data_IF_160598690156
#
_entry.id   IF_160598690156
#
_cell.length_a   1.000
_cell.length_b   1.000
_cell.length_c   1.000
_cell.angle_alpha   90.00
_cell.angle_beta   90.00
_cell.angle_gamma   90.00
#
_symmetry.space_group_name_H-M   'P 1'
#
loop_
_entity.id
_entity.type
_entity.pdbx_description
1 polymer ?
#
# COMPACT_ATOMS: atom_id res chain seq x y z
N UNK A 1 17.43 -77.91 6.27
CA UNK A 1 18.72 -77.08 7.07
C UNK A 1 18.48 -75.96 7.37
N UNK A 2 19.12 -75.77 8.33
CA UNK A 2 19.41 -74.17 8.80
C UNK A 2 18.35 -73.71 9.96
N UNK A 3 18.16 -74.26 11.52
CA UNK A 3 18.12 -74.09 12.59
C UNK A 3 17.23 -72.43 12.99
N UNK A 4 16.66 -73.22 13.65
CA UNK A 4 15.99 -72.49 15.21
C UNK A 4 17.10 -71.96 15.76
N UNK A 5 16.45 -70.81 17.08
CA UNK A 5 16.12 -70.87 18.62
C UNK A 5 16.46 -69.26 18.49
N UNK A 6 15.94 -68.44 19.56
CA UNK A 6 15.01 -68.94 20.48
C UNK A 6 16.11 -68.52 21.56
N UNK A 7 15.37 -67.42 22.53
CA UNK A 7 15.59 -67.09 23.88
C UNK A 7 14.86 -66.31 24.81
N UNK A 8 14.01 -66.79 25.85
CA UNK A 8 13.41 -65.88 26.94
C UNK A 8 14.34 -65.88 28.12
N UNK A 9 13.61 -65.17 28.93
CA UNK A 9 13.59 -64.36 30.35
C UNK A 9 14.53 -64.49 31.26
N UNK A 10 15.20 -62.98 31.71
CA UNK A 10 15.41 -63.29 33.27
C UNK A 10 15.22 -61.62 33.74
N UNK A 11 14.16 -61.06 35.00
CA UNK A 11 14.08 -61.59 36.39
C UNK A 11 14.88 -60.47 37.06
N UNK A 12 15.16 -59.58 37.96
CA UNK A 12 15.05 -59.16 39.01
C UNK A 12 16.64 -58.89 39.35
N UNK A 13 16.63 -57.47 39.60
CA UNK A 13 16.87 -56.89 41.01
C UNK A 13 16.89 -55.51 40.95
N UNK A 14 16.56 -55.13 42.22
CA UNK A 14 16.37 -53.65 42.92
C UNK A 14 17.64 -53.10 43.57
N UNK A 15 17.97 -51.73 43.32
CA UNK A 15 18.98 -51.07 44.48
C UNK A 15 18.29 -49.48 43.91
N UNK A 16 18.00 -48.64 45.41
CA UNK A 16 17.25 -47.86 45.61
C UNK A 16 18.16 -47.20 45.91
N UNK A 17 19.00 -45.78 44.72
CA UNK A 17 19.85 -44.55 46.16
C UNK A 17 19.09 -43.30 45.84
N UNK A 18 18.91 -42.64 45.99
CA UNK A 18 17.79 -41.17 46.71
C UNK A 18 19.27 -40.47 45.61
N UNK A 19 18.52 -39.41 45.08
CA UNK A 19 18.75 -38.38 45.08
C UNK A 19 17.69 -37.26 45.12
N UNK A 20 18.25 -35.95 46.16
CA UNK A 20 17.02 -35.49 46.34
C UNK A 20 17.50 -33.75 45.27
N UNK A 21 16.53 -33.09 44.57
CA UNK A 21 16.55 -32.88 43.54
C UNK A 21 15.15 -31.98 43.34
N UNK A 22 14.12 -31.10 44.15
CA UNK A 22 13.44 -29.63 43.82
C UNK A 22 12.68 -30.39 42.90
N UNK A 23 11.12 -30.92 43.76
CA UNK A 23 9.68 -31.33 42.80
C UNK A 23 9.32 -30.28 42.78
N UNK A 24 8.82 -29.74 41.23
CA UNK A 24 7.52 -28.84 41.04
C UNK A 24 6.92 -30.13 40.40
N UNK A 25 5.69 -30.46 40.62
CA UNK A 25 4.42 -31.12 40.36
C UNK A 25 3.86 -30.64 39.42
N UNK A 26 3.43 -31.49 37.93
CA UNK A 26 2.48 -29.92 36.93
C UNK A 26 0.77 -29.99 37.40
N UNK A 27 0.41 -28.89 36.23
CA UNK A 27 -0.67 -29.00 35.93
C UNK A 27 -1.70 -28.17 36.49
N UNK A 28 -2.18 -26.71 36.42
CA UNK A 28 -3.60 -26.55 36.07
C UNK A 28 -3.70 -25.87 34.58
N UNK A 29 -4.54 -26.46 33.77
CA UNK A 29 -5.44 -25.99 32.65
C UNK A 29 -6.30 -24.52 33.24
N UNK A 30 -6.11 -23.46 32.41
CA UNK A 30 -6.66 -23.31 31.20
C UNK A 30 -6.38 -22.17 30.50
N UNK A 31 -6.60 -22.34 29.20
CA UNK A 31 -6.46 -21.37 28.12
C UNK A 31 -7.70 -21.46 26.89
N UNK A 32 -8.93 -21.31 27.40
CA UNK A 32 -9.61 -21.17 26.53
C UNK A 32 -9.17 -21.59 24.66
N UNK A 33 -10.00 -22.69 23.95
CA UNK A 33 -9.44 -22.45 22.26
C UNK A 33 -10.79 -21.47 21.61
N UNK A 34 -10.05 -20.45 21.66
CA UNK A 34 -10.45 -19.61 21.02
C UNK A 34 -9.27 -19.81 19.81
N UNK A 35 -10.31 -20.47 18.57
CA UNK A 35 -10.24 -20.16 16.91
C UNK A 35 -8.90 -20.83 16.58
N UNK A 36 -8.87 -22.04 15.40
CA UNK A 36 -7.22 -21.45 15.01
C UNK A 36 -7.16 -20.54 14.40
N UNK A 37 -5.82 -19.95 14.87
CA UNK A 37 -5.80 -18.25 14.11
C UNK A 37 -5.35 -18.48 12.73
N UNK A 38 -6.48 -17.33 12.80
CA UNK A 38 -6.61 -16.43 10.95
C UNK A 38 -4.30 -16.07 11.39
N UNK A 39 -3.72 -16.30 10.75
CA UNK A 39 -2.19 -15.61 10.49
C UNK A 39 -2.80 -14.09 10.07
N UNK A 40 -2.69 -13.73 11.04
CA UNK A 40 -2.90 -11.87 11.05
C UNK A 40 -2.31 -11.29 9.63
N UNK A 41 -3.31 -10.74 8.43
CA UNK A 41 -2.80 -11.09 7.28
C UNK A 41 -1.63 -9.93 7.44
N UNK A 42 -0.33 -10.11 6.96
CA UNK A 42 0.20 -9.12 6.48
C UNK A 42 -0.19 -7.72 6.10
N UNK A 43 0.07 -6.24 6.75
CA UNK A 43 -0.19 -5.46 6.32
C UNK A 43 0.59 -5.00 4.56
N UNK A 44 0.75 -4.43 3.85
CA UNK A 44 1.18 -4.34 2.60
C UNK A 44 3.18 -4.13 2.67
N UNK A 45 3.33 -2.79 3.64
CA UNK A 45 4.13 -2.77 3.85
C UNK A 45 4.35 -3.96 4.31
N UNK A 46 4.59 -4.72 5.20
CA UNK A 46 4.66 -6.04 6.25
C UNK A 46 5.26 -7.03 4.90
N UNK A 47 4.12 -7.04 4.14
CA UNK A 47 4.40 -8.42 3.10
C UNK A 47 5.35 -7.72 2.09
N UNK A 48 5.60 -6.25 1.43
CA UNK A 48 6.55 -6.00 0.82
C UNK A 48 7.88 -5.86 1.01
N UNK A 49 7.84 -5.99 2.77
CA UNK A 49 9.02 -5.91 3.21
C UNK A 49 9.48 -7.81 3.37
N UNK A 50 8.42 -8.32 3.41
CA UNK A 50 8.71 -9.18 3.14
C UNK A 50 9.24 -10.53 2.25
N UNK A 51 8.28 -9.84 0.97
CA UNK A 51 8.55 -9.59 0.04
C UNK A 51 9.86 -9.67 -1.12
N UNK A 52 10.63 -8.28 0.03
CA UNK A 52 12.20 -7.82 -0.42
C UNK A 52 13.12 -8.87 0.25
N UNK A 53 12.64 -9.36 1.28
CA UNK A 53 13.61 -10.09 2.18
C UNK A 53 13.62 -11.82 1.56
N UNK A 54 12.50 -12.56 1.32
CA UNK A 54 12.51 -13.75 0.12
C UNK A 54 13.04 -13.60 -1.05
N UNK A 55 12.88 -12.28 -1.80
CA UNK A 55 13.24 -11.97 -3.15
C UNK A 55 15.05 -11.98 -3.30
N UNK A 56 15.58 -11.44 -2.32
CA UNK A 56 17.06 -11.05 -2.22
C UNK A 56 17.70 -11.85 -1.32
N UNK A 57 16.93 -11.92 0.18
CA UNK A 57 18.03 -12.59 0.92
C UNK A 57 17.18 -14.34 1.31
N UNK A 58 16.27 -14.35 0.85
CA UNK A 58 15.57 -15.92 0.85
C UNK A 58 15.77 -16.59 2.29
N UNK A 59 15.06 -15.48 2.87
CA UNK A 59 14.85 -15.70 4.20
C UNK A 59 13.75 -15.16 4.57
N UNK A 60 13.49 -14.85 6.05
CA UNK A 60 12.33 -14.34 6.46
C UNK A 60 12.82 -12.77 7.10
N UNK A 61 12.21 -11.42 7.24
CA UNK A 61 12.63 -10.20 8.02
C UNK A 61 12.72 -10.85 9.83
N UNK A 62 13.83 -10.68 10.26
CA UNK A 62 13.99 -10.71 11.60
C UNK A 62 13.04 -9.25 12.22
N UNK A 63 12.70 -9.75 13.54
CA UNK A 63 12.14 -8.03 13.96
C UNK A 63 12.51 -7.32 13.89
N UNK A 64 13.83 -6.50 13.54
CA UNK A 64 14.62 -5.46 14.19
C UNK A 64 14.28 -5.05 12.36
N UNK A 65 14.82 -5.79 11.19
CA UNK A 65 14.30 -5.62 10.08
C UNK A 65 13.17 -5.19 9.77
N UNK A 66 12.38 -5.40 9.86
CA UNK A 66 10.49 -5.46 9.72
C UNK A 66 10.23 -3.99 10.08
N UNK A 67 10.64 -3.79 11.72
CA UNK A 67 10.53 -2.39 12.09
C UNK A 67 10.96 -1.98 11.47
N UNK A 68 12.32 -1.01 11.02
CA UNK A 68 12.82 -0.68 10.54
C UNK A 68 12.63 -0.39 9.09
N UNK A 69 12.28 -1.15 8.10
CA UNK A 69 11.64 -0.78 6.94
C UNK A 69 10.38 -0.15 7.32
N UNK A 70 9.36 -0.87 7.58
CA UNK A 70 7.82 -0.05 8.32
C UNK A 70 7.82 0.86 8.30
N UNK A 71 9.30 1.51 9.27
CA UNK A 71 8.76 2.89 9.57
C UNK A 71 9.44 4.07 8.50
N UNK A 72 10.39 3.45 7.54
CA UNK A 72 10.42 3.91 6.14
C UNK A 72 9.84 3.96 5.37
N UNK A 73 9.07 3.13 4.88
CA UNK A 73 7.67 2.83 4.14
C UNK A 73 6.28 3.73 4.58
N UNK A 74 6.41 3.58 6.19
CA UNK A 74 4.95 4.90 6.73
C UNK A 74 5.48 5.53 6.48
N UNK A 75 6.91 6.07 6.91
CA UNK A 75 7.06 7.59 6.17
C UNK A 75 7.34 8.06 4.84
N UNK A 76 6.94 7.12 3.87
CA UNK A 76 6.50 7.55 2.54
C UNK A 76 7.66 7.63 1.60
N UNK A 77 9.12 6.42 2.73
CA UNK A 77 10.48 6.15 1.65
C UNK A 77 9.45 5.21 -0.03
N UNK A 78 10.23 5.84 -0.63
CA UNK A 78 10.57 5.29 -2.11
C UNK A 78 11.07 3.52 -2.03
N UNK A 79 9.92 2.65 -2.49
CA UNK A 79 10.20 1.35 -2.23
C UNK A 79 11.81 0.65 -3.18
N UNK A 80 11.63 1.54 -3.88
CA UNK A 80 12.62 1.16 -5.00
C UNK A 80 14.26 1.63 -4.17
N UNK A 81 14.24 2.45 -3.36
CA UNK A 81 15.42 2.66 -2.80
C UNK A 81 15.91 1.68 -1.35
N UNK A 82 14.50 1.10 -1.07
CA UNK A 82 14.46 -0.16 -0.22
C UNK A 82 14.77 -1.26 -1.34
N UNK A 83 14.79 -1.61 -2.11
CA UNK A 83 15.07 -2.82 -3.11
C UNK A 83 16.62 -2.30 -3.37
N UNK A 84 17.46 -1.17 -3.87
CA UNK A 84 18.72 -1.00 -3.24
C UNK A 84 19.33 -1.53 -2.28
N UNK A 85 19.08 -1.05 -1.26
CA UNK A 85 19.13 -1.10 0.03
C UNK A 85 19.77 -2.82 0.25
N UNK A 86 18.59 -4.06 -0.24
CA UNK A 86 18.50 -5.57 -0.09
C UNK A 86 19.63 -5.67 -1.25
N UNK A 87 19.54 -5.10 -2.81
CA UNK A 87 20.13 -5.49 -4.03
C UNK A 87 22.01 -5.43 -3.27
N UNK A 88 22.25 -4.41 -2.75
CA UNK A 88 23.72 -4.01 -2.29
C UNK A 88 24.08 -4.42 -1.30
N UNK A 89 23.41 -5.02 -0.68
CA UNK A 89 23.62 -5.08 1.58
C UNK A 89 24.80 -6.28 0.90
N UNK A 90 25.40 -6.04 2.01
CA UNK A 90 26.52 -7.19 2.06
C UNK A 90 26.33 -8.51 2.43
N UNK A 91 25.49 -8.70 3.33
CA UNK A 91 24.43 -10.23 3.20
C UNK A 91 24.29 -10.67 1.91
N UNK A 92 23.38 -10.14 1.00
CA UNK A 92 23.32 -10.48 -0.27
C UNK A 92 24.36 -11.26 -1.17
N UNK A 93 25.59 -9.87 -0.66
CA UNK A 93 26.80 -9.90 -1.70
C UNK A 93 27.47 -11.29 -1.13
N UNK A 94 27.81 -11.53 0.27
CA UNK A 94 28.06 -12.57 1.06
C UNK A 94 27.45 -13.86 0.74
N UNK A 95 25.85 -13.89 0.57
CA UNK A 95 25.75 -15.25 1.05
C UNK A 95 25.28 -16.04 -0.95
N UNK A 96 25.37 -15.22 -1.56
CA UNK A 96 24.82 -15.74 -2.97
C UNK A 96 26.22 -15.31 -3.85
N UNK A 97 27.04 -14.77 -3.39
CA UNK A 97 28.84 -14.46 -4.35
C UNK A 97 28.07 -13.73 -5.52
N UNK A 98 27.27 -12.47 -4.59
CA UNK A 98 27.20 -11.60 -5.97
C UNK A 98 27.71 -10.21 -5.92
N UNK A 99 28.83 -9.85 -7.13
CA UNK A 99 29.03 -8.64 -7.10
C UNK A 99 29.16 -7.50 -7.69
N UNK A 100 29.44 -6.75 -7.41
CA UNK A 100 28.72 -5.31 -9.19
C UNK A 100 29.52 -5.55 -10.19
N UNK A 101 28.69 -4.71 -11.10
CA UNK A 101 29.05 -5.17 -12.87
C UNK A 101 28.66 -5.89 -13.07
N UNK A 102 28.80 -6.25 -14.78
CA UNK A 102 28.35 -7.09 -15.60
C UNK A 102 28.31 -8.59 -15.41
N UNK A 103 29.67 -9.29 -14.79
CA UNK A 103 29.70 -10.35 -14.04
C UNK A 103 29.09 -10.63 -13.12
N UNK A 104 29.02 -10.22 -12.28
CA UNK A 104 27.65 -9.66 -11.21
C UNK A 104 26.28 -10.00 -11.06
N UNK A 105 25.80 -9.07 -12.58
CA UNK A 105 24.65 -8.67 -13.08
C UNK A 105 24.07 -10.33 -13.23
N UNK A 106 24.86 -11.11 -14.22
CA UNK A 106 24.25 -12.14 -14.32
C UNK A 106 23.85 -13.29 -13.15
N UNK A 107 24.46 -13.34 -12.16
CA UNK A 107 24.67 -13.75 -10.84
C UNK A 107 23.67 -13.30 -10.32
N UNK A 108 23.48 -11.75 -9.77
CA UNK A 108 21.97 -11.88 -9.61
C UNK A 108 21.29 -12.19 -9.99
N UNK A 109 20.81 -11.78 -11.50
CA UNK A 109 19.74 -12.24 -12.08
C UNK A 109 18.98 -14.37 -11.77
N UNK A 110 20.00 -14.84 -11.84
CA UNK A 110 20.50 -16.03 -11.48
C UNK A 110 19.44 -16.43 -10.02
N UNK A 111 20.29 -15.48 -9.11
CA UNK A 111 19.65 -15.71 -7.79
C UNK A 111 18.28 -15.18 -7.93
N UNK A 112 18.02 -13.82 -7.91
CA UNK A 112 16.58 -13.87 -8.00
C UNK A 112 15.75 -14.55 -8.92
N UNK A 113 16.03 -14.99 -9.75
CA UNK A 113 15.02 -16.50 -10.52
C UNK A 113 15.11 -17.41 -9.57
N UNK A 114 16.09 -18.00 -8.74
CA UNK A 114 16.00 -19.02 -7.97
C UNK A 114 15.11 -18.73 -6.80
N UNK A 115 15.47 -17.40 -6.03
CA UNK A 115 14.47 -16.99 -4.51
C UNK A 115 13.06 -16.69 -5.07
N UNK A 116 13.21 -16.20 -6.25
CA UNK A 116 11.71 -15.53 -6.72
C UNK A 116 10.76 -16.83 -7.36
N UNK A 117 11.16 -17.62 -8.37
CA UNK A 117 10.06 -18.22 -9.13
C UNK A 117 10.49 -19.59 -8.99
N UNK A 118 11.90 -20.07 -8.01
CA UNK A 118 12.23 -21.58 -7.75
C UNK A 118 12.79 -22.51 -9.12
N UNK A 119 13.55 -21.81 -9.86
CA UNK A 119 13.83 -22.31 -11.22
C UNK A 119 14.95 -21.30 -11.76
N UNK A 120 15.82 -21.47 -12.09
CA UNK A 120 16.58 -20.91 -13.33
C UNK A 120 16.01 -19.97 -13.97
N UNK A 121 16.68 -18.73 -14.67
CA UNK A 121 15.90 -18.03 -16.10
C UNK A 121 16.12 -19.21 -17.25
N UNK A 122 15.41 -19.37 -18.16
CA UNK A 122 15.57 -19.66 -19.34
C UNK A 122 16.55 -18.68 -20.20
N UNK A 123 17.04 -19.26 -21.43
CA UNK A 123 18.39 -18.39 -22.08
C UNK A 123 17.50 -16.74 -22.47
N UNK A 124 16.31 -16.69 -23.00
CA UNK A 124 15.87 -15.72 -23.58
C UNK A 124 15.59 -14.61 -22.32
N UNK A 125 14.54 -15.16 -21.56
CA UNK A 125 14.55 -14.52 -19.93
C UNK A 125 15.23 -14.09 -19.46
N UNK A 126 16.51 -14.63 -19.39
CA UNK A 126 17.85 -14.14 -18.85
C UNK A 126 18.49 -13.25 -19.61
N UNK A 127 18.45 -13.13 -20.75
CA UNK A 127 19.19 -12.23 -22.11
C UNK A 127 18.00 -10.46 -21.84
N UNK A 128 16.75 -10.98 -22.10
CA UNK A 128 15.65 -9.26 -22.25
C UNK A 128 16.56 -9.03 -20.76
N UNK A 129 16.87 -9.41 -18.85
CA UNK A 129 16.43 -8.82 -18.26
C UNK A 129 18.20 -8.06 -17.95
N UNK A 130 18.88 -9.18 -18.48
CA UNK A 130 20.32 -8.38 -18.43
C UNK A 130 20.04 -7.43 -19.33
N UNK A 131 19.84 -6.96 -20.84
CA UNK A 131 19.60 -5.91 -21.60
C UNK A 131 19.19 -4.81 -20.69
N UNK A 132 17.72 -4.96 -19.86
CA UNK A 132 17.79 -4.29 -19.34
C UNK A 132 18.89 -3.60 -18.63
N UNK A 133 19.65 -4.15 -17.60
CA UNK A 133 20.34 -4.36 -16.84
C UNK A 133 21.53 -2.85 -17.44
N UNK A 134 22.32 -3.63 -18.67
CA UNK A 134 22.97 -2.58 -20.01
C UNK A 134 22.71 -1.61 -20.24
N UNK A 135 21.25 -1.68 -20.31
CA UNK A 135 20.53 -0.04 -20.99
C UNK A 135 20.60 0.98 -19.44
N UNK A 136 21.35 0.76 -18.17
CA UNK A 136 21.09 1.38 -17.07
C UNK A 136 20.22 1.00 -16.22
N UNK A 137 19.08 0.30 -16.04
CA UNK A 137 18.12 -0.31 -14.97
C UNK A 137 18.74 -0.58 -13.59
N UNK A 138 18.92 -0.18 -12.71
CA UNK A 138 19.14 -0.56 -11.40
C UNK A 138 18.70 -1.89 -11.14
N UNK A 139 19.37 -3.01 -10.57
CA UNK A 139 19.20 -4.02 -10.11
C UNK A 139 18.12 -3.80 -8.87
N UNK A 140 17.63 -2.48 -8.37
CA UNK A 140 16.30 -2.27 -7.23
C UNK A 140 15.52 -2.29 -7.73
N UNK A 141 15.31 -1.97 -9.30
CA UNK A 141 13.99 -1.91 -9.90
C UNK A 141 13.98 -3.89 -10.80
N UNK A 142 14.89 -4.46 -10.64
CA UNK A 142 14.50 -5.70 -10.99
C UNK A 142 14.10 -5.79 -9.90
N UNK A 143 14.82 -6.38 -8.59
CA UNK A 143 14.12 -6.66 -7.43
C UNK A 143 12.87 -6.71 -6.73
N UNK A 144 12.38 -4.56 -7.46
CA UNK A 144 10.81 -4.42 -7.22
C UNK A 144 9.94 -5.47 -8.10
N UNK A 145 10.37 -5.40 -8.93
CA UNK A 145 9.65 -6.38 -10.30
C UNK A 145 9.70 -7.65 -10.29
N UNK A 146 10.01 -8.56 -9.54
CA UNK A 146 10.19 -9.86 -9.15
C UNK A 146 9.30 -9.78 -7.75
N UNK A 147 9.76 -8.73 -6.95
CA UNK A 147 8.71 -8.99 -5.77
C UNK A 147 7.75 -8.66 -5.63
N UNK A 148 7.28 -8.03 -6.45
CA UNK A 148 5.91 -7.23 -6.88
C UNK A 148 5.04 -8.14 -7.99
N UNK A 149 5.68 -9.46 -8.33
CA UNK A 149 5.25 -10.23 -9.34
C UNK A 149 4.05 -11.17 -8.82
N UNK A 150 3.03 -11.59 -9.97
CA UNK A 150 2.27 -12.59 -9.37
C UNK A 150 2.59 -13.70 -9.33
N UNK A 151 3.41 -14.10 -9.86
CA UNK A 151 4.40 -16.23 -9.97
C UNK A 151 4.98 -16.50 -8.49
N UNK A 152 6.12 -14.69 -8.44
CA UNK A 152 6.48 -14.97 -6.73
C UNK A 152 5.23 -15.22 -5.90
N UNK A 153 4.21 -14.28 -6.01
CA UNK A 153 3.06 -14.16 -5.05
C UNK A 153 2.07 -15.58 -4.75
N UNK A 154 1.85 -16.12 -5.97
CA UNK A 154 1.46 -17.46 -5.90
C UNK A 154 2.16 -18.70 -5.51
N UNK A 155 3.53 -18.32 -5.99
CA UNK A 155 4.97 -19.52 -5.23
C UNK A 155 4.35 -19.49 -3.64
N UNK A 156 4.67 -18.67 -2.85
CA UNK A 156 5.14 -18.05 -1.63
C UNK A 156 4.05 -18.20 -0.79
N UNK A 157 2.58 -18.13 -1.51
CA UNK A 157 1.67 -17.59 -0.42
C UNK A 157 1.42 -15.49 0.13
N UNK A 158 2.25 -15.03 -0.44
CA UNK A 158 2.59 -13.88 -0.05
C UNK A 158 1.60 -12.97 -1.01
N UNK A 159 0.41 -13.44 -0.64
CA UNK A 159 -0.97 -12.18 -1.31
C UNK A 159 -1.30 -11.34 -0.80
N UNK A 160 -1.40 -10.24 -1.26
CA UNK A 160 -2.19 -9.17 -0.66
C UNK A 160 -3.65 -10.09 0.12
N UNK A 161 -3.93 -10.10 0.86
CA UNK A 161 -5.57 -10.85 1.52
C UNK A 161 -6.76 -10.19 1.21
N UNK A 162 -7.50 -11.24 1.26
CA UNK A 162 -8.69 -11.35 0.13
C UNK A 162 -9.57 -9.77 1.11
N UNK A 163 -9.89 -9.10 0.15
CA UNK A 163 -10.91 -8.02 0.74
C UNK A 163 -12.12 -8.58 0.42
N UNK A 164 -12.84 -7.53 2.16
CA UNK A 164 -14.32 -7.49 1.99
C UNK A 164 -14.95 -7.53 0.57
N UNK A 165 -16.28 -7.60 0.39
CA UNK A 165 -17.13 -6.88 -0.48
C UNK A 165 -16.85 -5.22 -0.25
N UNK A 166 -16.94 -4.58 -1.45
CA UNK A 166 -16.71 -3.13 -1.35
C UNK A 166 -18.49 -2.64 -1.02
N UNK A 167 -18.30 -2.02 -0.20
CA UNK A 167 -19.42 -1.28 0.37
C UNK A 167 -19.54 0.45 0.35
N UNK A 168 -20.57 0.83 0.23
CA UNK A 168 -21.11 2.30 -0.05
C UNK A 168 -22.59 2.57 0.60
N UNK A 169 -22.65 3.62 1.05
CA UNK A 169 -24.05 4.90 1.65
C UNK A 169 -23.92 5.95 1.58
N UNK A 170 -24.82 6.38 1.38
CA UNK A 170 -25.58 7.92 0.81
C UNK A 170 -26.36 8.07 2.10
N UNK A 171 -26.10 9.11 2.50
CA UNK A 171 -27.01 9.48 3.57
C UNK A 171 -27.04 11.24 3.36
N UNK A 172 -28.15 12.02 3.83
CA UNK A 172 -28.58 13.61 3.64
C UNK A 172 -27.42 13.58 4.68
N UNK A 173 -27.43 14.83 4.79
CA UNK A 173 -26.32 16.30 5.56
C UNK A 173 -27.15 17.54 6.15
N UNK A 174 -26.41 17.44 7.71
CA UNK A 174 -27.32 19.19 8.01
C UNK A 174 -26.32 19.88 7.92
N UNK A 175 -26.66 21.11 8.45
CA UNK A 175 -25.44 22.05 9.09
C UNK A 175 -24.73 21.94 9.82
N UNK A 176 -24.55 20.73 10.96
CA UNK A 176 -24.25 20.40 11.80
C UNK A 176 -23.39 19.39 11.25
N UNK A 177 -23.52 18.34 10.65
CA UNK A 177 -22.41 17.41 10.13
C UNK A 177 -21.85 17.78 9.50
N UNK A 178 -22.10 18.82 8.80
CA UNK A 178 -20.94 19.77 7.66
C UNK A 178 -20.01 20.11 8.68
N UNK A 179 -20.20 20.80 9.63
CA UNK A 179 -19.39 21.67 10.32
C UNK A 179 -18.73 22.74 10.06
N UNK A 180 -17.10 23.23 10.15
CA UNK A 180 -16.81 24.42 9.96
C UNK A 180 -16.17 24.03 8.00
N UNK A 181 -16.55 23.14 7.62
CA UNK A 181 -16.39 23.10 5.95
C UNK A 181 -18.10 23.90 5.50
N UNK A 182 -18.63 24.37 5.92
CA UNK A 182 -19.98 24.72 5.42
C UNK A 182 -20.22 26.38 6.49
N UNK A 183 -20.44 27.10 5.67
CA UNK A 183 -21.41 28.32 6.66
C UNK A 183 -22.65 28.70 5.75
N UNK A 184 -23.55 29.69 6.44
CA UNK A 184 -24.61 30.68 5.71
C UNK A 184 -23.61 31.58 4.45
N UNK A 185 -23.80 31.48 3.40
CA UNK A 185 -23.32 32.43 2.25
C UNK A 185 -23.06 31.13 1.12
N UNK A 186 -22.32 29.91 1.81
CA UNK A 186 -22.01 28.90 0.38
C UNK A 186 -23.11 28.89 -0.74
N UNK A 187 -22.23 28.40 -1.88
CA UNK A 187 -23.22 28.04 -3.27
C UNK A 187 -24.25 27.14 -3.32
N UNK A 188 -24.12 26.33 -2.71
CA UNK A 188 -24.70 25.08 -1.90
C UNK A 188 -25.14 24.88 -0.67
N UNK A 189 -26.66 24.53 -0.78
CA UNK A 189 -27.34 24.48 0.80
C UNK A 189 -26.89 22.97 1.25
N UNK A 190 -27.05 22.84 2.46
CA UNK A 190 -27.05 21.15 3.05
C UNK A 190 -27.72 20.08 2.78
N UNK A 191 -29.01 20.34 2.65
CA UNK A 191 -29.91 19.44 1.72
C UNK A 191 -29.53 18.96 0.01
N UNK A 192 -28.63 19.58 -0.56
CA UNK A 192 -28.10 19.51 -1.94
C UNK A 192 -26.70 18.66 -1.71
N UNK A 193 -26.39 18.43 -0.33
CA UNK A 193 -24.99 18.01 -0.69
C UNK A 193 -25.15 16.37 0.32
N UNK A 194 -24.36 15.40 0.41
CA UNK A 194 -24.31 13.72 0.49
C UNK A 194 -23.25 13.78 1.45
N UNK A 195 -23.45 13.18 2.69
CA UNK A 195 -22.41 12.47 2.79
C UNK A 195 -22.12 11.13 2.36
N UNK A 196 -21.13 9.99 1.78
CA UNK A 196 -20.82 8.82 1.04
C UNK A 196 -20.21 8.36 2.70
N UNK A 197 -20.44 7.10 2.71
CA UNK A 197 -19.66 6.62 3.55
C UNK A 197 -19.09 5.29 2.36
N UNK A 198 -17.93 5.25 1.91
CA UNK A 198 -17.59 4.35 1.40
C UNK A 198 -16.44 3.60 1.70
N UNK A 199 -16.21 2.17 1.46
CA UNK A 199 -15.02 0.92 1.28
C UNK A 199 -13.97 1.74 0.32
N UNK A 200 -12.46 1.65 1.03
CA UNK A 200 -11.53 1.91 0.12
C UNK A 200 -10.05 0.99 0.26
N UNK A 201 -9.35 0.60 -0.16
CA UNK A 201 -8.01 0.39 -0.10
C UNK A 201 -6.76 0.93 0.54
N UNK A 202 -6.57 0.89 1.84
CA UNK A 202 -5.64 1.81 2.28
C UNK A 202 -4.27 1.75 1.88
N UNK A 203 -3.02 2.27 2.16
CA UNK A 203 -1.67 2.00 2.26
C UNK A 203 -1.03 0.37 2.70
N UNK A 204 -2.09 0.30 3.48
CA UNK A 204 -1.98 -1.12 4.23
C UNK A 204 -2.90 -2.04 3.80
N UNK A 205 -3.07 -1.86 1.90
CA UNK A 205 -3.83 -2.84 1.06
C UNK A 205 -4.86 -3.38 2.02
N UNK A 206 -5.68 -3.12 3.31
CA UNK A 206 -6.57 -3.41 3.39
C UNK A 206 -7.91 -2.57 3.49
N UNK A 207 -8.82 -3.66 3.52
CA UNK A 207 -9.98 -2.63 3.47
C UNK A 207 -10.74 -1.69 5.04
N UNK A 208 -10.75 -0.39 4.39
CA UNK A 208 -10.89 0.41 5.30
C UNK A 208 -12.61 1.21 5.48
N UNK A 209 -13.10 2.52 5.74
CA UNK A 209 -13.85 3.14 5.70
C UNK A 209 -14.04 4.66 5.62
N UNK A 210 -14.10 5.36 4.52
CA UNK A 210 -13.94 6.49 4.55
C UNK A 210 -15.12 7.46 4.58
N UNK A 211 -15.20 8.87 4.87
CA UNK A 211 -16.60 9.81 4.79
C UNK A 211 -15.81 10.78 4.02
N UNK A 212 -16.92 11.07 3.12
CA UNK A 212 -16.96 12.31 1.68
C UNK A 212 -17.68 12.99 1.32
N UNK A 213 -18.10 14.11 1.47
CA UNK A 213 -19.27 14.81 1.16
C UNK A 213 -19.07 15.86 -0.19
N UNK A 214 -20.06 15.51 -0.89
CA UNK A 214 -20.25 15.27 -2.43
C UNK A 214 -21.31 15.96 -2.55
N UNK A 215 -21.84 16.95 -4.00
CA UNK A 215 -23.01 17.12 -4.20
C UNK A 215 -24.02 15.70 -4.37
N UNK A 216 -25.67 16.66 -4.09
CA UNK A 216 -26.39 15.00 -4.54
C UNK A 216 -26.54 14.53 -5.90
N UNK A 217 -26.25 14.76 -6.51
CA UNK A 217 -26.34 14.86 -8.26
C UNK A 217 -24.95 13.84 -8.46
N UNK A 218 -23.89 14.34 -7.92
CA UNK A 218 -22.66 13.18 -8.38
C UNK A 218 -22.69 12.14 -7.00
N UNK A 219 -23.24 11.67 -6.36
CA UNK A 219 -23.23 10.72 -5.22
C UNK A 219 -23.23 9.19 -5.46
N UNK A 220 -24.33 9.29 -6.59
CA UNK A 220 -23.78 7.32 -6.76
C UNK A 220 -22.40 7.62 -7.53
N UNK A 221 -22.38 8.94 -8.66
CA UNK A 221 -21.25 8.54 -9.88
C UNK A 221 -20.12 8.47 -9.09
N UNK A 222 -19.81 9.03 -8.03
CA UNK A 222 -18.45 8.71 -6.88
C UNK A 222 -18.74 7.74 -6.43
N UNK A 223 -19.68 6.95 -5.65
CA UNK A 223 -19.70 5.74 -4.88
C UNK A 223 -18.86 4.86 -6.27
N UNK A 224 -19.85 4.49 -7.24
CA UNK A 224 -19.13 3.78 -8.64
C UNK A 224 -17.54 4.33 -8.78
N UNK A 225 -17.12 5.33 -8.86
CA UNK A 225 -15.34 5.73 -8.37
C UNK A 225 -14.77 5.00 -7.94
N UNK A 226 -15.29 5.07 -6.55
CA UNK A 226 -14.74 4.21 -5.23
C UNK A 226 -14.90 3.07 -5.57
N UNK A 227 -15.58 2.42 -5.91
CA UNK A 227 -15.65 0.85 -6.05
C UNK A 227 -14.80 0.24 -6.81
N UNK A 228 -14.41 1.33 -8.26
CA UNK A 228 -13.58 0.54 -9.79
C UNK A 228 -12.03 0.55 -8.56
N UNK A 229 -11.52 2.33 -7.64
CA UNK A 229 -10.88 2.17 -7.08
C UNK A 229 -10.51 0.85 -6.13
N UNK A 230 -11.52 0.52 -5.35
CA UNK A 230 -11.47 -0.59 -4.59
C UNK A 230 -10.76 -1.80 -5.38
N UNK A 231 -11.76 -2.17 -6.46
CA UNK A 231 -11.53 -3.12 -6.98
C UNK A 231 -9.71 -3.61 -7.95
N UNK A 232 -9.42 -2.17 -8.16
CA UNK A 232 -8.28 -1.78 -8.47
C UNK A 232 -7.05 -2.24 -7.77
N UNK A 233 -7.56 -1.86 -6.47
CA UNK A 233 -6.86 -2.14 -4.90
C UNK A 233 -6.01 -0.41 -4.78
N UNK A 234 -6.46 0.51 -5.39
CA UNK A 234 -6.19 1.77 -5.51
C UNK A 234 -5.70 2.42 -4.11
N UNK A 235 -4.21 2.53 -3.57
CA UNK A 235 -4.16 2.94 -2.00
C UNK A 235 -5.12 4.52 -2.10
N UNK A 236 -5.25 4.14 -0.80
CA UNK A 236 -5.87 6.03 -0.11
C UNK A 236 -5.54 5.97 1.45
N UNK A 237 -5.20 7.00 1.45
CA UNK A 237 -4.35 7.33 3.32
C UNK A 237 -5.16 7.43 4.03
N UNK A 238 -6.21 8.44 3.90
CA UNK A 238 -7.46 9.04 4.75
C UNK A 238 -8.27 9.30 3.59
N UNK A 239 -9.74 9.28 4.07
CA UNK A 239 -10.64 9.83 3.42
C UNK A 239 -11.81 10.21 4.96
N UNK A 240 -11.45 11.69 5.21
CA UNK A 240 -12.04 12.29 6.57
C UNK A 240 -12.31 13.46 5.78
N UNK A 241 -13.71 13.93 6.76
CA UNK A 241 -14.14 15.17 6.08
C UNK A 241 -13.17 16.57 6.08
N UNK A 242 -13.04 17.43 5.83
CA UNK A 242 -12.50 18.87 5.95
C UNK A 242 -13.20 19.57 7.41
N UNK A 243 -13.89 19.16 7.90
CA UNK A 243 -14.65 19.06 9.08
C UNK A 243 -13.44 19.28 10.41
N UNK A 244 -12.66 17.17 10.24
CA UNK A 244 -12.22 17.36 10.80
C UNK A 244 -10.68 17.88 11.25
N UNK A 245 -10.49 18.71 9.84
CA UNK A 245 -9.08 19.29 9.91
C UNK A 245 -9.13 20.87 10.13
N UNK A 246 -10.64 20.94 10.53
CA UNK A 246 -10.73 22.28 11.02
C UNK A 246 -11.17 23.37 9.88
N UNK A 247 -11.61 22.60 8.56
CA UNK A 247 -11.76 23.62 7.59
C UNK A 247 -10.66 23.98 6.68
N UNK A 248 -9.75 23.35 7.26
CA UNK A 248 -8.61 23.73 6.39
C UNK A 248 -8.07 22.76 5.31
N UNK A 249 -7.50 23.06 4.09
CA UNK A 249 -7.28 22.17 3.15
C UNK A 249 -5.69 22.26 3.22
N UNK A 250 -5.20 22.80 3.38
CA UNK A 250 -3.14 22.88 3.97
C UNK A 250 -3.18 21.83 4.73
N UNK A 251 -3.74 21.72 6.20
CA UNK A 251 -3.71 20.30 6.90
C UNK A 251 -4.06 19.01 6.24
N UNK A 252 -5.44 18.88 5.80
CA UNK A 252 -5.64 17.77 4.89
C UNK A 252 -5.24 17.35 4.18
N UNK A 253 -4.60 18.15 2.91
CA UNK A 253 -3.50 17.77 2.21
C UNK A 253 -2.14 16.89 2.69
N UNK A 254 -1.47 17.79 3.88
CA UNK A 254 -0.52 17.41 4.40
C UNK A 254 -0.77 16.25 4.71
N UNK A 255 -1.51 15.76 5.32
CA UNK A 255 -2.09 14.77 6.13
C UNK A 255 -2.29 13.37 5.07
N UNK A 256 -2.25 14.21 3.56
CA UNK A 256 -2.55 12.72 2.78
C UNK A 256 -4.10 12.37 2.57
N UNK A 257 -4.95 13.67 3.08
CA UNK A 257 -6.51 12.95 2.81
C UNK A 257 -6.87 13.35 1.71
N UNK A 258 -7.65 12.54 1.49
CA UNK A 258 -8.84 12.43 0.24
C UNK A 258 -10.34 13.24 0.52
N UNK A 259 -10.40 13.86 -0.11
CA UNK A 259 -11.72 15.31 0.17
C UNK A 259 -12.41 15.52 -0.84
N UNK A 260 -13.74 16.11 -0.74
CA UNK A 260 -14.17 16.59 -1.95
C UNK A 260 -14.80 17.95 -1.01
N UNK A 261 -15.21 17.95 -0.58
CA UNK A 261 -16.18 19.56 -0.26
C UNK A 261 -15.74 20.17 1.01
N UNK A 262 -15.18 21.33 0.45
CA UNK A 262 -14.71 22.83 1.21
C UNK A 262 -15.46 23.55 0.84
N UNK A 263 -16.42 24.50 1.82
CA UNK A 263 -16.75 25.87 1.21
C UNK A 263 -16.36 27.08 1.51
N UNK A 264 -15.58 27.22 0.15
CA UNK A 264 -14.41 28.24 0.59
C UNK A 264 -14.39 28.96 -1.35
N UNK A 265 -13.74 30.20 -1.31
CA UNK A 265 -12.95 30.95 -2.40
C UNK A 265 -11.73 30.21 -2.87
N UNK A 266 -11.95 29.95 -4.41
CA UNK A 266 -10.70 29.79 -4.68
C UNK A 266 -9.72 30.54 -4.37
N UNK A 267 -7.90 30.24 -3.97
CA UNK A 267 -7.32 30.96 -3.88
C UNK A 267 -6.55 32.06 -4.93
N UNK A 268 -6.48 32.77 -4.37
CA UNK A 268 -6.49 34.51 -5.02
C UNK A 268 -7.70 35.00 -6.18
N UNK A 269 -8.73 34.13 -5.75
CA UNK A 269 -9.92 34.93 -6.53
C UNK A 269 -11.80 35.14 -5.66
N UNK A 270 -12.31 35.80 -6.08
CA UNK A 270 -13.27 36.06 -5.48
C UNK A 270 -14.79 34.77 -5.57
N UNK A 271 -14.13 34.08 -6.93
CA UNK A 271 -15.03 33.02 -7.25
C UNK A 271 -14.71 31.89 -6.42
N UNK A 272 -16.10 31.12 -6.21
CA UNK A 272 -15.91 29.83 -5.50
C UNK A 272 -15.71 28.77 -6.00
N UNK A 273 -14.63 27.95 -5.37
CA UNK A 273 -14.00 26.60 -5.58
C UNK A 273 -14.78 25.95 -6.30
N UNK A 274 -14.50 25.14 -7.00
CA UNK A 274 -15.39 23.61 -7.04
C UNK A 274 -15.64 22.31 -6.01
N UNK A 275 -14.79 22.51 -5.45
CA UNK A 275 -15.09 21.93 -4.05
C UNK A 275 -16.27 22.63 -3.12
N UNK A 276 -16.47 24.11 -3.44
CA UNK A 276 -17.83 24.54 -2.85
C UNK A 276 -18.87 24.30 -2.95
N UNK A 277 -18.93 23.84 -4.27
CA UNK A 277 -20.06 22.96 -5.07
C UNK A 277 -19.83 21.80 -4.66
N UNK A 278 -19.52 20.85 -3.72
CA UNK A 278 -19.47 19.50 -3.96
C UNK A 278 -18.85 18.92 -5.47
N UNK A 279 -18.71 19.28 -6.21
CA UNK A 279 -18.08 19.11 -7.57
C UNK A 279 -16.76 18.73 -8.17
N UNK A 280 -15.67 18.58 -6.83
CA UNK A 280 -14.47 18.25 -7.18
C UNK A 280 -13.78 17.15 -5.85
N UNK A 281 -13.18 17.07 -6.30
CA UNK A 281 -11.96 15.58 -5.27
C UNK A 281 -10.76 15.54 -5.41
N UNK A 282 -10.28 16.05 -4.39
CA UNK A 282 -8.85 15.66 -4.49
C UNK A 282 -8.25 14.93 -3.68
N UNK A 283 -7.57 13.71 -4.19
CA UNK A 283 -7.11 12.22 -4.18
C UNK A 283 -5.70 12.02 -3.69
N UNK A 284 -5.96 11.72 -2.55
CA UNK A 284 -4.04 11.68 -2.09
C UNK A 284 -3.21 12.95 -2.29
N UNK A 285 -3.28 14.44 -1.65
CA UNK A 285 -2.60 15.37 -2.35
C UNK A 285 -1.38 15.45 -1.97
N UNK A 286 -0.70 15.06 -0.78
CA UNK A 286 0.73 14.54 -0.79
C UNK A 286 1.15 13.92 -1.80
N UNK A 287 1.24 13.13 -2.64
CA UNK A 287 1.76 12.67 -3.61
C UNK A 287 1.51 12.50 -4.89
N UNK A 288 0.01 13.19 -5.14
CA UNK A 288 -0.12 13.74 -6.20
C UNK A 288 -0.90 15.45 -6.05
N UNK A 289 0.69 16.33 -5.75
CA UNK A 289 0.45 17.51 -5.55
C UNK A 289 0.11 18.60 -6.82
N UNK A 290 -0.80 19.48 -6.06
CA UNK A 290 -0.57 20.78 -6.67
C UNK A 290 0.45 21.19 -7.36
N UNK A 291 0.92 21.83 -8.82
CA UNK A 291 2.30 22.44 -9.33
C UNK A 291 1.90 23.76 -10.24
N UNK A 292 2.62 24.45 -9.85
CA UNK A 292 2.88 25.75 -10.52
C UNK A 292 4.09 26.69 -10.50
N UNK A 293 4.24 26.69 -11.45
CA UNK A 293 5.87 26.68 -11.97
C UNK A 293 6.63 26.70 -10.41
N UNK A 294 7.41 27.17 -9.61
CA UNK A 294 8.03 26.79 -8.44
C UNK A 294 7.42 26.33 -7.13
N UNK A 295 6.10 26.46 -7.34
CA UNK A 295 5.27 26.19 -6.02
C UNK A 295 5.10 24.61 -6.17
N UNK A 296 4.69 23.76 -5.21
CA UNK A 296 4.32 22.73 -4.75
C UNK A 296 3.14 23.08 -3.72
N UNK A 297 2.21 22.21 -3.84
CA UNK A 297 0.95 22.38 -2.92
C UNK A 297 0.57 20.75 -2.75
N UNK A 298 0.54 20.42 -1.30
CA UNK A 298 1.61 20.57 0.14
C UNK A 298 3.09 20.25 -0.29
N UNK A 299 3.83 21.38 0.52
CA UNK A 299 5.55 21.55 0.36
C UNK A 299 6.13 20.10 0.34
N UNK A 300 5.72 19.26 1.27
CA UNK A 300 5.89 17.98 1.82
C UNK A 300 5.79 16.96 0.37
N UNK A 301 4.48 17.29 -0.30
CA UNK A 301 4.53 16.69 -1.58
C UNK A 301 5.93 17.10 -2.85
N UNK A 302 6.74 17.38 -2.48
CA UNK A 302 7.99 18.21 -3.25
C UNK A 302 8.18 17.10 -4.30
N UNK A 303 8.95 16.34 -3.60
CA UNK A 303 9.41 14.80 -4.79
C UNK A 303 8.30 14.33 -5.52
N UNK A 304 7.02 13.79 -5.01
CA UNK A 304 6.46 13.89 -6.01
C UNK A 304 5.77 14.50 -7.16
N UNK A 305 6.10 16.02 -7.21
CA UNK A 305 6.16 16.63 -8.42
C UNK A 305 7.09 16.07 -9.47
N UNK A 306 7.93 15.02 -9.11
CA UNK A 306 8.82 14.30 -10.42
C UNK A 306 8.33 13.22 -10.34
N UNK A 307 7.45 13.30 -11.75
CA UNK A 307 6.69 11.79 -11.83
C UNK A 307 7.03 11.08 -11.81
N UNK A 308 8.58 10.74 -12.28
CA UNK A 308 9.78 9.90 -12.07
C UNK A 308 9.51 8.81 -10.85
N UNK A 309 9.32 9.30 -9.64
CA UNK A 309 9.52 8.99 -8.04
C UNK A 309 8.22 7.70 -8.26
N UNK A 310 8.63 6.59 -7.95
CA UNK A 310 7.53 5.70 -7.57
C UNK A 310 7.03 5.82 -6.37
N UNK A 311 5.97 5.70 -6.32
CA UNK A 311 4.78 5.38 -5.40
C UNK A 311 3.43 4.71 -6.21
N UNK A 312 2.75 3.71 -5.26
CA UNK A 312 1.52 3.16 -5.93
C UNK A 312 0.40 4.14 -5.46
N UNK A 313 0.69 4.99 -5.51
CA UNK A 313 -0.85 6.38 -5.12
C UNK A 313 -0.42 7.37 -6.20
N UNK A 314 0.48 7.24 -6.76
CA UNK A 314 1.03 8.26 -8.10
C UNK A 314 -0.20 8.60 -9.41
N UNK A 315 -0.92 9.24 -9.17
CA UNK A 315 -1.39 9.60 -10.77
C UNK A 315 -0.77 9.50 -11.64
N UNK A 316 -1.19 8.92 -12.83
CA UNK A 316 -0.71 9.10 -14.43
C UNK A 316 -1.63 8.63 -15.14
N UNK A 317 -1.75 9.49 -16.27
CA UNK A 317 -2.41 9.39 -17.67
C UNK A 317 -2.53 8.16 -17.99
N UNK A 318 -3.50 7.29 -18.03
CA UNK A 318 -3.67 5.97 -18.37
C UNK A 318 -4.03 5.22 -16.86
N UNK A 319 -4.06 5.42 -15.60
CA UNK A 319 -4.53 4.95 -14.82
C UNK A 319 -5.55 4.22 -14.36
N UNK A 320 -6.04 3.28 -13.50
CA UNK A 320 -7.23 2.84 -13.47
C UNK A 320 -8.26 4.55 -12.38
N UNK A 321 -7.51 5.18 -12.42
CA UNK A 321 -7.99 6.38 -11.55
C UNK A 321 -8.71 7.15 -12.54
N UNK A 322 -7.36 7.93 -13.13
CA UNK A 322 -8.39 8.80 -13.99
C UNK A 322 -9.33 7.87 -15.04
N UNK A 323 -8.90 6.40 -16.05
CA UNK A 323 -10.09 6.22 -16.14
C UNK A 323 -11.10 6.13 -15.62
N UNK A 324 -11.66 6.15 -14.08
CA UNK A 324 -12.66 5.86 -12.94
C UNK A 324 -13.27 7.00 -13.03
N UNK A 325 -12.87 8.36 -12.95
CA UNK A 325 -13.24 9.50 -12.67
C UNK A 325 -13.67 9.84 -14.62
N UNK A 326 -12.96 9.39 -15.56
CA UNK A 326 -13.46 10.40 -17.06
C UNK A 326 -15.04 9.26 -17.13
N UNK A 327 -14.95 8.15 -16.62
CA UNK A 327 -16.62 7.08 -16.66
C UNK A 327 -17.65 7.37 -16.48
N UNK A 328 -17.26 8.46 -15.55
CA UNK A 328 -18.53 9.96 -15.17
C UNK A 328 -18.56 11.38 -15.91
N UNK A 329 -17.67 11.17 -16.80
CA UNK A 329 -17.17 13.05 -17.10
C UNK A 329 -16.45 13.74 -16.48
N UNK A 330 -15.84 13.42 -15.42
CA UNK A 330 -14.68 14.35 -14.51
C UNK A 330 -13.43 13.87 -14.79
N UNK A 331 -13.04 15.50 -15.04
CA UNK A 331 -12.04 16.28 -15.80
C UNK A 331 -10.88 15.77 -14.92
N UNK A 332 -9.48 15.23 -14.95
CA UNK A 332 -8.21 15.17 -13.97
C UNK A 332 -7.81 16.63 -14.53
N UNK A 333 -7.16 17.47 -13.47
CA UNK A 333 -6.16 18.49 -13.19
C UNK A 333 -5.02 18.34 -13.79
N UNK A 334 -4.44 17.24 -13.54
CA UNK A 334 -2.95 16.45 -14.52
C UNK A 334 -3.13 16.45 -15.60
N UNK A 335 -4.09 17.01 -16.94
CA UNK A 335 -4.37 17.10 -18.11
C UNK A 335 -4.18 18.85 -18.09
N UNK A 336 -3.83 19.58 -17.40
CA UNK A 336 -4.28 21.35 -17.40
C UNK A 336 -3.05 21.64 -17.92
N UNK A 337 -3.42 22.43 -18.90
CA UNK A 337 -1.39 22.97 -19.32
C UNK A 337 -1.08 24.29 -18.76
N UNK A 338 -1.47 25.31 -17.74
CA UNK A 338 -0.68 26.42 -17.14
C UNK A 338 -0.74 26.00 -15.62
N UNK A 339 -0.72 24.64 -15.49
CA UNK A 339 -0.57 24.14 -14.24
C UNK A 339 -0.79 22.86 -14.17
N UNK A 340 -0.46 22.24 -13.38
CA UNK A 340 -1.06 20.70 -13.07
C UNK A 340 -1.35 20.40 -11.58
N UNK A 341 -2.50 19.72 -11.41
CA UNK A 341 -3.09 20.10 -10.38
C UNK A 341 -3.15 18.23 -9.92
N UNK A 342 -2.45 17.57 -9.81
CA UNK A 342 -2.14 15.99 -9.85
C UNK A 342 -3.19 15.33 -9.09
N UNK A 343 -3.31 16.05 -8.16
CA UNK A 343 -4.98 15.35 -6.95
C UNK A 343 -6.14 15.56 -7.67
N UNK A 344 -6.50 16.64 -8.56
CA UNK A 344 -7.40 17.25 -8.62
C UNK A 344 -8.25 16.26 -9.70
N UNK A 345 -10.21 16.36 -9.48
CA UNK A 345 -10.71 15.80 -9.99
C UNK A 345 -11.92 16.49 -10.12
N UNK A 346 -12.57 16.75 -11.42
CA UNK A 346 -14.02 17.98 -11.22
C UNK A 346 -14.75 17.74 -11.83
N UNK A 347 -15.94 17.88 -12.10
CA UNK A 347 -16.88 18.21 -13.10
C UNK A 347 -17.32 19.50 -13.55
N UNK A 348 -16.44 18.99 -15.41
CA UNK A 348 -15.78 20.30 -16.09
C UNK A 348 -14.98 20.29 -16.19
N UNK A 349 -14.18 20.82 -17.10
CA UNK A 349 -12.77 21.29 -17.29
C UNK A 349 -12.13 22.82 -16.81
N UNK A 350 -13.26 23.15 -15.05
CA UNK A 350 -12.58 24.22 -14.68
C UNK A 350 -11.67 24.93 -13.60
#
# INVERSE_FOLDING_TARGET
>A
MGRSRGMRKLILLLIALAFVGLGIPPAASQSDPSVPGEMESLTPNELRITRFYRAVLDREPDTKGMAYWYSLLSTGADPVQIADAFAKSAEFALRFGVVEGPSGDLRFLDQVYLNVLGRSPDAAGRQYWNDLLEAGVPRSHIVLWFSESAEFSERTGLQAGALPPFQSSVSRVTEADLGVSWQPGCPVAPKDLRLLTVSYVNFSGTASTGEIVVHADSAEDISVVFERLFIARYPIQSMRTIDEFGGSDDASMEANNTSAFNCRKAVFSTSWSAHAYGQALDLNPLVNPYVKGFVVLPEAGRKFANRSVHSPALIREGDAVVEAFDSIGWAWGGRWNSLKDYQHFSLGNR
#
